data_IF_176532972066
#
_entry.id   IF_176532972066
#
_cell.length_a   1.000
_cell.length_b   1.000
_cell.length_c   1.000
_cell.angle_alpha   90.00
_cell.angle_beta   90.00
_cell.angle_gamma   90.00
#
_symmetry.space_group_name_H-M   'P 1'
#
loop_
_entity.id
_entity.type
_entity.pdbx_description
1 polymer ?
#
# COMPACT_ATOMS: atom_id res chain seq x y z
N UNK A 1 -4.85 -12.55 1.49
CA UNK A 1 -4.20 -12.06 2.10
C UNK A 1 -4.92 -10.57 2.49
N UNK A 2 -4.37 -9.97 3.69
CA UNK A 2 -4.84 -8.56 3.59
C UNK A 2 -3.57 -7.68 3.56
N UNK A 3 -3.87 -6.80 3.09
CA UNK A 3 -2.97 -5.26 2.68
C UNK A 3 -2.83 -4.60 3.39
N UNK A 4 -2.36 -4.18 4.38
CA UNK A 4 -2.31 -3.00 5.39
C UNK A 4 -1.38 -1.85 5.27
N UNK A 5 -1.62 -1.09 4.89
CA UNK A 5 -1.01 0.74 4.57
C UNK A 5 -1.35 1.73 5.17
N UNK A 6 -0.28 1.86 5.84
CA UNK A 6 -0.17 3.18 7.06
C UNK A 6 0.59 4.60 6.76
N UNK A 7 0.01 5.77 6.17
CA UNK A 7 0.20 6.43 5.82
C UNK A 7 0.61 7.56 7.18
N UNK A 8 2.21 7.43 6.98
CA UNK A 8 2.26 8.66 7.64
C UNK A 8 3.45 9.94 6.83
N UNK A 9 3.47 11.12 7.59
CA UNK A 9 3.92 12.64 7.23
C UNK A 9 4.96 12.09 5.97
N UNK A 10 6.07 11.33 6.27
CA UNK A 10 7.16 10.95 5.54
C UNK A 10 7.39 9.80 4.61
N UNK A 11 6.47 8.61 5.34
CA UNK A 11 6.57 7.06 4.67
C UNK A 11 5.14 7.00 4.82
N UNK A 12 5.15 6.19 3.56
CA UNK A 12 3.88 5.19 3.61
C UNK A 12 4.40 3.74 3.91
N UNK A 13 4.18 2.85 4.59
CA UNK A 13 4.36 1.68 5.20
C UNK A 13 3.44 0.46 4.49
N UNK A 14 3.78 -0.78 3.83
CA UNK A 14 2.59 -1.09 2.86
C UNK A 14 3.26 -2.61 3.45
N UNK A 15 2.11 -3.59 4.21
CA UNK A 15 2.60 -4.68 5.03
C UNK A 15 1.36 -5.57 4.20
N UNK A 16 1.78 -6.83 4.21
CA UNK A 16 1.13 -7.88 3.36
C UNK A 16 0.80 -9.29 4.58
N UNK A 17 -0.24 -9.42 4.82
CA UNK A 17 -0.26 -10.79 5.87
C UNK A 17 -0.75 -11.97 5.27
N UNK A 18 -0.80 -12.56 5.61
CA UNK A 18 -1.84 -14.24 5.13
C UNK A 18 -1.44 -15.22 6.80
N UNK A 19 -3.34 -14.59 7.01
CA UNK A 19 -3.33 -14.93 8.63
C UNK A 19 -2.45 -14.11 9.70
N UNK A 20 -1.96 -15.03 10.21
CA UNK A 20 -1.19 -14.64 11.56
C UNK A 20 0.53 -14.16 10.75
N UNK A 21 0.78 -14.52 9.76
CA UNK A 21 2.12 -14.48 9.05
C UNK A 21 2.18 -13.12 7.95
N UNK A 22 3.42 -12.52 8.52
CA UNK A 22 3.60 -11.45 7.79
C UNK A 22 4.59 -11.94 6.49
N UNK A 23 3.88 -11.70 5.14
CA UNK A 23 4.71 -11.86 4.11
C UNK A 23 5.63 -11.37 3.59
N UNK A 24 5.06 -9.51 3.45
CA UNK A 24 6.55 -8.99 3.60
C UNK A 24 5.58 -7.34 4.27
N UNK A 25 6.54 -6.50 4.23
CA UNK A 25 6.87 -4.61 4.72
C UNK A 25 8.01 -3.98 4.32
N UNK A 26 6.99 -3.12 3.03
CA UNK A 26 8.17 -2.26 2.46
C UNK A 26 7.48 -0.73 3.08
N UNK A 27 8.50 0.11 2.71
CA UNK A 27 8.15 1.64 3.12
C UNK A 27 8.24 2.16 1.85
N UNK A 28 7.93 3.31 1.26
CA UNK A 28 7.89 4.47 0.09
C UNK A 28 7.74 5.73 0.87
N UNK A 29 8.13 6.30 0.16
CA UNK A 29 7.82 7.88 0.47
C UNK A 29 6.44 8.66 0.21
N UNK A 30 6.46 9.08 1.37
CA UNK A 30 4.83 10.06 1.37
C UNK A 30 5.00 10.95 0.34
N UNK A 31 4.21 11.57 -0.37
CA UNK A 31 4.16 12.78 -1.33
C UNK A 31 3.15 12.77 -1.70
N UNK A 32 2.55 14.41 -1.11
CA UNK A 32 1.06 15.16 -1.20
C UNK A 32 1.22 15.47 -2.92
N UNK A 33 2.22 15.08 -4.07
CA UNK A 33 2.14 15.59 -5.36
C UNK A 33 1.90 14.30 -6.18
N UNK A 34 1.95 12.94 -5.58
CA UNK A 34 2.22 11.91 -6.05
C UNK A 34 0.46 11.44 -6.97
N UNK A 35 0.37 11.08 -8.29
CA UNK A 35 -0.52 10.42 -8.51
C UNK A 35 -1.35 9.42 -7.97
N UNK A 36 -2.88 8.66 -8.41
CA UNK A 36 -3.31 7.64 -8.02
C UNK A 36 -2.55 6.77 -8.72
N UNK A 37 -2.23 6.43 -9.98
CA UNK A 37 -1.45 5.87 -10.71
C UNK A 37 -0.19 5.27 -10.47
N UNK A 38 0.71 6.95 -10.19
CA UNK A 38 1.86 6.41 -9.65
C UNK A 38 1.92 5.34 -8.43
N UNK A 39 0.57 6.03 -7.53
CA UNK A 39 0.88 4.88 -6.07
C UNK A 39 0.64 3.66 -6.64
N UNK A 40 -0.07 3.34 -7.72
CA UNK A 40 -0.91 1.64 -8.57
C UNK A 40 0.80 1.17 -8.98
N UNK A 41 1.17 2.15 -9.22
CA UNK A 41 2.72 1.55 -9.85
C UNK A 41 3.47 0.85 -8.68
N UNK A 42 3.79 1.65 -7.74
CA UNK A 42 4.51 1.59 -6.32
C UNK A 42 3.99 0.39 -5.66
N UNK A 43 2.91 -0.20 -5.71
CA UNK A 43 2.45 -0.99 -5.12
C UNK A 43 2.46 -2.19 -5.68
N UNK A 44 2.32 -2.27 -7.37
CA UNK A 44 2.29 -3.08 -8.20
C UNK A 44 3.99 -4.11 -8.32
N UNK A 45 4.94 -2.89 -8.18
CA UNK A 45 6.34 -3.19 -8.75
C UNK A 45 6.58 -3.80 -6.88
N UNK A 46 6.20 -3.86 -6.16
CA UNK A 46 6.74 -4.50 -4.54
C UNK A 46 5.39 -5.64 -4.82
N UNK A 47 4.50 -5.41 -5.22
CA UNK A 47 4.11 -7.24 -5.09
C UNK A 47 4.76 -7.95 -6.13
N UNK A 48 5.14 -7.28 -7.19
CA UNK A 48 6.12 -8.02 -8.34
C UNK A 48 7.34 -8.91 -7.54
N UNK A 49 8.39 -7.53 -6.83
CA UNK A 49 9.25 -7.88 -6.09
C UNK A 49 9.43 -9.08 -5.18
N UNK A 50 7.87 -9.41 -4.48
CA UNK A 50 8.01 -10.44 -3.68
C UNK A 50 7.55 -12.03 -4.51
N UNK A 51 6.98 -11.57 -5.63
CA UNK A 51 6.41 -12.48 -6.66
C UNK A 51 5.04 -12.72 -6.20
N UNK A 52 3.90 -12.04 -5.71
CA UNK A 52 2.86 -11.72 -5.01
C UNK A 52 2.28 -11.19 -6.83
N UNK A 53 0.62 -11.47 -6.55
CA UNK A 53 -0.38 -10.96 -7.68
C UNK A 53 -1.48 -10.62 -6.62
N UNK A 54 -1.80 -8.75 -7.08
CA UNK A 54 -2.65 -8.38 -6.12
C UNK A 54 -4.26 -8.61 -6.32
N UNK A 55 -4.34 -9.77 -7.11
CA UNK A 55 -5.77 -10.73 -7.24
C UNK A 55 -5.78 -11.51 -5.96
N UNK A 56 -4.37 -11.86 -5.20
CA UNK A 56 -4.44 -12.84 -4.09
C UNK A 56 -5.03 -11.67 -2.66
N UNK A 57 -5.14 -10.16 -2.69
CA UNK A 57 -5.86 -9.48 -2.03
C UNK A 57 -7.55 -9.51 -1.46
N UNK A 58 -7.58 -10.15 -0.38
CA UNK A 58 -9.02 -10.08 0.38
C UNK A 58 -9.31 -9.02 0.51
N UNK A 59 -8.87 -8.26 1.37
CA UNK A 59 -9.44 -6.77 1.83
C UNK A 59 -8.17 -5.85 2.10
N UNK A 60 -8.15 -4.61 2.15
CA UNK A 60 -7.14 -3.73 2.25
C UNK A 60 -7.70 -2.44 3.31
N UNK A 61 -6.57 -2.53 4.63
CA UNK A 61 -6.52 -1.69 5.79
C UNK A 61 -5.67 -0.57 5.23
N UNK A 62 -6.31 0.65 5.55
CA UNK A 62 -5.49 1.81 5.54
C UNK A 62 -5.81 2.90 7.15
N UNK A 63 -4.85 3.06 7.62
CA UNK A 63 -4.25 3.90 8.51
C UNK A 63 -3.71 5.50 8.18
N UNK A 64 -4.35 6.53 8.27
CA UNK A 64 -3.56 7.59 8.14
C UNK A 64 -3.56 8.90 8.87
N UNK A 65 -2.35 9.88 8.42
CA UNK A 65 -2.35 10.93 9.31
C UNK A 65 -2.42 12.03 8.45
N UNK A 66 -2.39 11.70 7.08
CA UNK A 66 -2.36 12.49 5.94
C UNK A 66 -3.52 12.48 4.77
N UNK A 67 -4.56 12.95 5.16
CA UNK A 67 -5.98 13.05 4.58
C UNK A 67 -5.97 13.01 3.09
N UNK A 68 -4.97 14.07 3.08
CA UNK A 68 -5.12 14.26 0.89
C UNK A 68 -4.37 13.09 0.38
N UNK A 69 -3.69 12.25 1.10
CA UNK A 69 -2.85 11.46 0.40
C UNK A 69 -3.73 9.84 0.84
N UNK A 70 -4.52 9.98 1.77
CA UNK A 70 -5.54 8.72 2.17
C UNK A 70 -6.19 8.59 0.65
N UNK A 71 -7.17 9.53 0.29
CA UNK A 71 -7.94 9.15 -1.22
C UNK A 71 -6.66 8.35 -2.03
N UNK A 72 -5.93 9.35 -2.58
CA UNK A 72 -5.22 8.54 -3.72
C UNK A 72 -5.07 7.38 -3.65
N UNK A 73 -4.31 6.95 -2.31
CA UNK A 73 -3.94 5.92 -2.15
C UNK A 73 -5.22 4.97 -1.95
N UNK A 74 -6.50 5.24 -1.09
CA UNK A 74 -7.08 4.32 -1.31
C UNK A 74 -7.97 3.91 -2.76
N UNK A 75 -7.56 4.54 -3.27
CA UNK A 75 -8.29 4.34 -5.13
C UNK A 75 -7.18 3.82 -5.55
N UNK A 76 -5.85 3.74 -5.49
CA UNK A 76 -5.07 2.94 -5.85
C UNK A 76 -5.03 1.83 -5.55
N UNK A 77 -5.31 1.80 -4.56
CA UNK A 77 -5.48 0.10 -3.57
C UNK A 77 -6.81 -0.64 -4.41
N UNK A 78 -7.97 -0.26 -5.23
CA UNK A 78 -8.44 -0.96 -5.30
C UNK A 78 -8.76 -2.09 -6.59
#
# INVERSE_FOLDING_TARGET
>A
MILAINIENTNTVVGCFEGENIVFVESISTSLTRTELEYAISFKNIFELHGLNMNQIEGTIIASVVPPVTNVVKEAAK
#
